data_IF_495966482813
#
_entry.id   IF_495966482813
#
_cell.length_a   1.000
_cell.length_b   1.000
_cell.length_c   1.000
_cell.angle_alpha   90.00
_cell.angle_beta   90.00
_cell.angle_gamma   90.00
#
_symmetry.space_group_name_H-M   'P 1'
#
loop_
_entity.id
_entity.type
_entity.pdbx_description
1 polymer ?
#
# COMPACT_ATOMS: atom_id res chain seq x y z
N UNK A 1 15.92 2.17 -5.91
CA UNK A 1 14.71 0.99 -5.69
C UNK A 1 13.64 1.05 -6.05
N UNK A 2 12.93 2.49 -6.14
CA UNK A 2 11.53 2.66 -6.73
C UNK A 2 11.00 2.89 -8.27
N UNK A 3 12.39 4.51 -8.35
CA UNK A 3 12.83 4.57 -9.79
C UNK A 3 13.03 3.88 -10.43
N UNK A 4 13.95 2.85 -9.80
CA UNK A 4 14.79 1.12 -10.65
C UNK A 4 13.43 0.29 -11.12
N UNK A 5 12.41 0.04 -9.89
CA UNK A 5 11.33 -0.58 -10.35
C UNK A 5 11.00 -0.23 -11.33
N UNK A 6 10.29 1.20 -11.48
CA UNK A 6 9.55 1.56 -12.69
C UNK A 6 10.19 1.81 -14.12
N UNK A 7 11.99 2.07 -13.85
CA UNK A 7 12.23 1.97 -14.55
C UNK A 7 12.69 0.63 -15.43
N UNK A 8 12.20 -0.73 -14.68
CA UNK A 8 12.47 -1.76 -14.81
C UNK A 8 10.84 -2.63 -16.01
N UNK A 9 9.94 -1.57 -15.04
CA UNK A 9 8.76 -2.10 -16.08
C UNK A 9 8.35 -1.58 -17.37
N UNK A 10 8.81 -0.24 -17.14
CA UNK A 10 8.96 0.63 -18.55
C UNK A 10 10.04 0.27 -19.32
N UNK A 11 11.24 -0.40 -18.92
CA UNK A 11 12.09 -1.15 -19.94
C UNK A 11 10.95 -2.63 -20.39
N UNK A 12 10.67 -3.06 -19.75
CA UNK A 12 9.78 -4.49 -20.00
C UNK A 12 8.70 -3.88 -21.22
N UNK A 13 7.96 -3.42 -20.77
CA UNK A 13 6.89 -2.69 -21.75
C UNK A 13 7.50 -2.15 -23.54
N UNK A 14 8.40 -1.72 -23.22
CA UNK A 14 8.98 -1.41 -24.74
C UNK A 14 9.77 -2.30 -25.24
N UNK A 15 9.99 -3.29 -24.44
CA UNK A 15 10.35 -4.12 -25.41
C UNK A 15 9.09 -6.07 -25.49
N UNK A 16 8.06 -5.52 -25.37
CA UNK A 16 6.77 -5.71 -25.53
C UNK A 16 5.98 -6.61 -24.79
N UNK A 17 6.53 -6.47 -23.42
CA UNK A 17 6.07 -6.89 -22.04
C UNK A 17 4.42 -6.52 -21.98
N UNK A 18 3.86 -6.94 -21.72
CA UNK A 18 2.45 -6.30 -21.54
C UNK A 18 2.38 -6.62 -19.78
N UNK A 19 1.87 -5.81 -19.22
CA UNK A 19 1.62 -5.97 -18.28
C UNK A 19 0.49 -6.00 -17.94
N UNK A 20 0.39 -7.19 -16.88
CA UNK A 20 -1.16 -7.80 -16.47
C UNK A 20 -1.77 -6.91 -14.75
N UNK A 21 -3.12 -6.83 -14.67
CA UNK A 21 -3.39 -6.27 -13.24
C UNK A 21 -2.65 -6.60 -12.34
N UNK A 22 -2.50 -8.25 -12.30
CA UNK A 22 -1.27 -9.09 -11.16
C UNK A 22 0.07 -8.24 -10.93
N UNK A 23 0.55 -7.99 -11.87
CA UNK A 23 1.94 -7.28 -11.96
C UNK A 23 1.73 -6.19 -11.63
N UNK A 24 1.05 -5.52 -12.12
CA UNK A 24 0.79 -3.98 -11.57
C UNK A 24 0.55 -3.95 -10.17
N UNK A 25 -0.47 -4.68 -9.88
CA UNK A 25 -0.73 -5.04 -8.13
C UNK A 25 0.61 -5.01 -7.41
N UNK A 26 0.86 -6.01 -7.79
CA UNK A 26 2.45 -6.10 -7.52
C UNK A 26 3.01 -5.09 -7.21
N UNK A 27 3.59 -4.48 -8.15
CA UNK A 27 4.33 -3.17 -8.21
C UNK A 27 3.96 -2.33 -7.07
N UNK A 28 2.01 -2.34 -7.04
CA UNK A 28 1.59 -1.56 -6.45
C UNK A 28 1.69 -1.24 -4.31
N UNK A 29 1.34 -2.68 -4.50
CA UNK A 29 1.70 -3.17 -2.99
C UNK A 29 3.56 -3.09 -2.98
N UNK A 30 4.26 -3.34 -3.39
CA UNK A 30 5.57 -2.81 -3.23
C UNK A 30 5.76 -1.36 -2.71
N UNK A 31 5.32 0.01 -3.51
CA UNK A 31 5.15 1.02 -3.17
C UNK A 31 4.89 1.01 -1.80
N UNK A 32 3.38 0.60 -1.56
CA UNK A 32 3.03 1.04 -0.20
C UNK A 32 3.70 0.17 0.88
N UNK A 33 3.93 -1.29 0.76
CA UNK A 33 4.72 -1.65 1.62
C UNK A 33 6.20 -0.94 2.22
N UNK A 34 6.74 -0.31 1.11
CA UNK A 34 7.58 0.98 1.17
C UNK A 34 7.60 2.33 1.75
N UNK A 35 6.08 2.14 1.85
CA UNK A 35 6.23 3.92 2.10
C UNK A 35 5.81 4.86 1.95
N UNK A 36 6.07 4.49 0.15
CA UNK A 36 6.63 5.39 -0.71
C UNK A 36 5.50 6.47 -1.36
N UNK A 37 4.16 5.88 -1.02
CA UNK A 37 2.76 6.72 -1.27
C UNK A 37 2.07 7.26 0.17
N UNK A 38 2.92 6.95 1.18
CA UNK A 38 2.27 7.69 1.91
C UNK A 38 3.05 9.40 2.23
N UNK A 39 2.01 10.41 1.98
CA UNK A 39 2.33 11.51 2.11
C UNK A 39 2.10 11.67 3.84
N UNK A 40 4.08 12.24 4.17
CA UNK A 40 3.85 12.55 5.10
C UNK A 40 2.97 14.09 5.82
N UNK A 41 2.29 14.02 6.83
CA UNK A 41 2.35 15.62 7.24
C UNK A 41 3.16 16.54 7.28
N UNK A 42 4.46 16.27 7.23
CA UNK A 42 5.72 17.22 7.34
C UNK A 42 5.65 17.44 5.82
N UNK A 43 5.77 16.30 4.80
CA UNK A 43 5.31 16.99 3.06
C UNK A 43 4.68 18.18 3.05
N UNK A 44 3.55 18.14 3.34
CA UNK A 44 2.55 19.17 3.18
C UNK A 44 2.85 20.59 3.75
N UNK A 45 4.16 20.93 4.52
CA UNK A 45 4.66 22.03 4.67
C UNK A 45 5.49 22.15 3.54
N UNK A 46 5.21 23.54 2.81
CA UNK A 46 5.98 23.87 1.68
C UNK A 46 7.75 23.64 1.90
N UNK A 47 8.53 22.77 1.97
CA UNK A 47 9.56 22.83 1.73
C UNK A 47 10.24 23.34 1.27
N UNK A 48 9.71 23.21 0.01
CA UNK A 48 10.20 23.75 -1.40
C UNK A 48 10.27 25.51 -1.36
N UNK A 49 9.94 25.87 -0.48
CA UNK A 49 9.24 26.91 -0.47
C UNK A 49 10.00 28.16 0.44
N UNK A 50 11.36 26.95 1.39
CA UNK A 50 12.27 27.38 1.91
C UNK A 50 13.68 28.21 1.18
N UNK A 51 13.89 29.23 1.48
CA UNK A 51 15.18 29.92 0.65
C UNK A 51 16.05 28.94 0.54
N UNK A 52 16.59 28.49 1.45
CA UNK A 52 17.76 27.70 1.19
C UNK A 52 17.80 26.25 0.10
N UNK A 53 16.63 25.99 -0.01
CA UNK A 53 16.37 24.83 -1.05
C UNK A 53 15.80 25.59 -2.07
N UNK A 54 15.10 26.76 -2.25
CA UNK A 54 15.05 27.25 -3.75
C UNK A 54 16.43 27.83 -4.16
N UNK A 55 17.21 28.46 -3.35
CA UNK A 55 18.36 28.56 -4.42
C UNK A 55 19.28 27.24 -4.71
N UNK A 56 19.48 26.37 -3.74
CA UNK A 56 20.25 25.11 -4.15
C UNK A 56 19.44 24.69 -5.14
N UNK A 57 18.50 24.48 -5.12
CA UNK A 57 17.78 23.79 -6.59
C UNK A 57 17.51 24.43 -7.64
N UNK A 58 17.48 26.01 -8.10
CA UNK A 58 17.34 26.62 -8.81
C UNK A 58 18.81 26.30 -9.52
N UNK A 59 19.97 25.97 -9.22
CA UNK A 59 21.12 26.09 -9.33
C UNK A 59 21.52 24.45 -9.90
N UNK A 60 20.76 23.28 -9.48
CA UNK A 60 20.94 21.62 -9.94
C UNK A 60 20.53 21.89 -11.39
N UNK A 61 20.75 21.84 -12.56
CA UNK A 61 20.48 21.61 -13.77
C UNK A 61 20.18 19.92 -14.11
N UNK A 62 18.63 19.93 -14.25
CA UNK A 62 18.50 18.38 -14.69
C UNK A 62 18.75 17.80 -16.23
N UNK A 63 18.18 18.97 -17.12
CA UNK A 63 18.20 19.35 -18.07
C UNK A 63 18.83 20.57 -18.28
N UNK A 64 19.84 21.19 -19.71
CA UNK A 64 20.00 22.39 -19.96
C UNK A 64 18.84 23.52 -19.47
N UNK A 65 17.69 23.08 -20.11
CA UNK A 65 16.62 23.96 -19.83
C UNK A 65 15.36 23.47 -18.34
N UNK A 66 15.68 22.67 -17.79
CA UNK A 66 14.96 22.28 -16.70
C UNK A 66 15.79 22.18 -15.50
N UNK A 67 15.83 23.38 -14.07
CA UNK A 67 16.50 22.86 -13.13
C UNK A 67 15.52 21.79 -12.07
N UNK A 68 15.91 21.75 -10.58
CA UNK A 68 15.51 20.89 -10.10
C UNK A 68 14.28 21.49 -9.31
N UNK A 69 14.39 22.84 -9.27
CA UNK A 69 12.82 23.50 -8.36
C UNK A 69 12.04 23.60 -9.57
N UNK A 70 12.44 23.57 -10.82
CA UNK A 70 11.25 23.53 -11.92
C UNK A 70 10.72 22.56 -12.07
N UNK A 71 11.54 21.33 -11.99
CA UNK A 71 10.79 20.44 -11.94
C UNK A 71 9.96 19.54 -10.62
N UNK A 72 9.94 20.26 -9.28
CA UNK A 72 9.77 20.11 -8.30
C UNK A 72 8.37 20.70 -8.47
N UNK A 73 8.19 21.87 -9.33
CA UNK A 73 6.81 23.05 -9.56
C UNK A 73 6.04 22.25 -10.57
N UNK A 74 6.63 21.43 -11.23
CA UNK A 74 6.02 21.22 -12.27
C UNK A 74 4.41 20.26 -12.39
N UNK A 75 3.46 20.34 -12.78
CA UNK A 75 2.03 19.23 -12.10
C UNK A 75 2.64 17.93 -12.59
N UNK A 76 2.13 16.66 -11.60
CA UNK A 76 2.60 15.56 -12.24
C UNK A 76 2.64 15.09 -14.11
N UNK A 77 1.40 15.23 -14.51
CA UNK A 77 1.35 14.92 -16.05
C UNK A 77 2.26 15.60 -16.94
N UNK A 78 2.81 16.76 -16.43
CA UNK A 78 3.64 17.81 -17.25
C UNK A 78 4.67 17.22 -17.19
N UNK A 79 5.32 16.59 -15.59
CA UNK A 79 6.86 16.38 -15.40
C UNK A 79 7.07 15.11 -16.16
N UNK A 80 6.20 14.22 -15.77
CA UNK A 80 6.02 13.43 -16.88
C UNK A 80 6.59 13.01 -18.02
N UNK A 81 6.06 14.18 -18.94
CA UNK A 81 6.35 14.01 -20.29
C UNK A 81 7.61 14.67 -20.90
N UNK A 82 8.36 15.47 -19.60
CA UNK A 82 9.38 15.41 -19.72
C UNK A 82 11.11 14.94 -19.50
N UNK A 83 10.57 13.72 -18.35
CA UNK A 83 11.74 13.00 -17.67
C UNK A 83 10.76 11.74 -17.23
N UNK A 84 11.51 10.62 -18.09
CA UNK A 84 11.07 8.78 -18.07
C UNK A 84 11.78 8.60 -16.78
N UNK A 85 11.07 7.63 -16.09
CA UNK A 85 11.72 6.95 -15.22
C UNK A 85 12.81 6.48 -15.71
N UNK A 86 13.50 6.38 -16.12
CA UNK A 86 15.09 5.90 -16.10
C UNK A 86 15.73 7.08 -15.88
N UNK A 87 15.36 8.26 -16.71
CA UNK A 87 16.28 9.71 -16.54
C UNK A 87 16.21 10.04 -15.07
N UNK A 88 14.91 9.90 -14.43
CA UNK A 88 14.73 10.16 -12.99
C UNK A 88 15.57 9.15 -11.91
N UNK A 89 15.86 8.16 -12.75
CA UNK A 89 16.44 6.92 -11.72
C UNK A 89 18.49 7.36 -12.15
N UNK A 90 18.53 7.67 -13.25
CA UNK A 90 19.92 8.44 -13.07
C UNK A 90 20.08 10.09 -12.72
N UNK A 91 19.04 10.90 -12.44
CA UNK A 91 19.24 11.86 -11.89
C UNK A 91 19.53 11.79 -10.50
N UNK A 92 18.39 10.99 -9.43
CA UNK A 92 18.61 10.21 -8.26
C UNK A 92 20.23 10.31 -7.79
N UNK A 93 21.05 9.25 -8.82
CA UNK A 93 22.53 9.42 -8.55
C UNK A 93 23.60 10.62 -9.54
N UNK A 94 23.03 11.54 -10.11
CA UNK A 94 23.77 12.59 -10.46
C UNK A 94 23.35 13.70 -9.64
N UNK A 95 21.96 13.78 -8.94
CA UNK A 95 21.73 14.74 -8.02
C UNK A 95 22.91 15.25 -6.98
N UNK A 96 23.95 16.59 -6.88
CA UNK A 96 24.62 16.44 -5.95
C UNK A 96 24.06 16.87 -4.57
N UNK A 97 23.48 16.09 -3.95
CA UNK A 97 22.35 15.83 -2.27
C UNK A 97 23.36 16.65 -1.61
N UNK A 98 24.51 16.34 -1.28
CA UNK A 98 25.49 17.10 -0.44
C UNK A 98 24.89 18.60 -0.50
N UNK A 99 24.86 19.10 -1.87
CA UNK A 99 24.48 20.74 -1.71
C UNK A 99 23.47 20.95 -0.96
N UNK A 100 22.68 20.10 -1.13
CA UNK A 100 21.13 20.28 -0.93
C UNK A 100 21.62 20.48 1.10
N UNK A 101 21.86 21.39 1.87
CA UNK A 101 22.49 21.26 3.11
C UNK A 101 21.68 19.95 4.24
N UNK A 102 20.36 20.48 4.11
CA UNK A 102 19.18 20.23 5.14
C UNK A 102 18.73 18.28 4.46
N UNK A 103 19.07 18.01 5.30
CA UNK A 103 18.58 15.75 4.82
C UNK A 103 17.25 15.63 4.75
N UNK A 104 16.41 16.55 5.02
CA UNK A 104 14.91 16.29 5.44
C UNK A 104 14.73 16.90 3.92
N UNK A 105 15.21 18.00 3.37
CA UNK A 105 14.33 18.40 2.11
C UNK A 105 15.19 17.57 0.75
N UNK A 106 16.26 16.86 1.40
CA UNK A 106 16.71 15.71 -0.10
C UNK A 106 15.77 14.78 0.40
N UNK A 107 15.40 14.32 1.12
CA UNK A 107 13.83 12.93 1.11
C UNK A 107 13.13 13.62 1.00
N UNK A 108 12.28 14.94 1.21
CA UNK A 108 11.10 15.56 0.73
C UNK A 108 11.32 15.78 -0.68
N UNK A 109 12.57 15.75 -1.01
CA UNK A 109 12.44 16.23 -2.70
C UNK A 109 12.23 15.10 -3.71
N UNK A 110 13.28 13.80 -2.95
CA UNK A 110 13.03 12.37 -3.78
C UNK A 110 11.59 12.22 -3.47
N UNK A 111 11.03 11.81 -2.45
CA UNK A 111 9.22 11.26 -2.16
C UNK A 111 8.90 12.32 -2.81
N UNK A 112 8.65 13.70 -3.27
CA UNK A 112 7.79 14.33 -4.29
C UNK A 112 8.01 13.81 -5.54
N UNK A 113 9.02 13.66 -6.09
CA UNK A 113 9.68 13.48 -7.19
C UNK A 113 9.14 11.70 -7.45
N UNK A 114 9.37 11.30 -6.46
CA UNK A 114 8.84 9.99 -6.41
C UNK A 114 7.63 9.68 -6.79
N UNK A 115 6.46 10.41 -6.03
CA UNK A 115 5.06 10.58 -6.25
C UNK A 115 4.96 10.91 -7.71
N UNK A 116 5.44 12.10 -7.79
CA UNK A 116 5.19 12.24 -9.11
C UNK A 116 5.38 11.88 -10.50
N UNK A 117 6.18 10.92 -10.27
CA UNK A 117 6.52 9.89 -12.08
C UNK A 117 5.68 8.75 -11.87
N UNK A 118 5.07 8.23 -10.19
CA UNK A 118 4.53 6.99 -10.25
C UNK A 118 3.17 7.27 -9.81
N UNK A 119 2.53 8.91 -10.12
CA UNK A 119 0.96 8.89 -9.75
C UNK A 119 0.32 8.30 -11.32
N UNK A 120 1.08 8.76 -12.82
CA UNK A 120 0.57 8.50 -14.05
C UNK A 120 0.39 6.53 -14.31
N UNK A 121 1.36 6.15 -13.50
CA UNK A 121 1.36 4.59 -13.69
C UNK A 121 0.72 4.05 -12.34
N UNK A 122 0.09 4.58 -11.25
CA UNK A 122 -1.14 4.45 -10.13
C UNK A 122 -2.43 4.61 -10.95
N UNK A 123 -2.23 5.76 -11.30
CA UNK A 123 -3.98 6.31 -11.81
C UNK A 123 -4.56 5.68 -13.11
N UNK A 124 -3.46 5.16 -14.27
CA UNK A 124 -4.10 4.45 -15.37
C UNK A 124 -4.16 2.78 -14.43
N UNK A 125 -3.52 1.98 -13.65
CA UNK A 125 -3.85 0.74 -12.70
C UNK A 125 -5.21 0.93 -12.01
N UNK A 126 -4.98 1.98 -11.30
CA UNK A 126 -6.21 2.31 -10.27
C UNK A 126 -7.40 2.57 -11.40
N UNK A 127 -8.02 3.38 -12.59
CA UNK A 127 -8.65 3.43 -13.24
C UNK A 127 -9.05 1.79 -13.45
N UNK A 128 -8.54 1.17 -13.97
CA UNK A 128 -8.87 -0.23 -14.88
C UNK A 128 -9.75 -0.98 -13.91
N UNK A 129 -8.60 -1.04 -12.86
CA UNK A 129 -9.07 -1.96 -11.37
C UNK A 129 -10.66 -1.51 -10.99
N UNK A 130 -10.96 0.09 -11.11
CA UNK A 130 -12.21 0.43 -10.45
C UNK A 130 -12.92 0.34 -12.00
N UNK A 131 -12.68 0.04 -13.27
CA UNK A 131 -13.75 0.20 -14.16
C UNK A 131 -14.12 -1.58 -14.05
N UNK A 132 -13.41 -2.39 -13.61
CA UNK A 132 -13.13 -3.87 -13.49
C UNK A 132 -14.52 -4.45 -12.31
N UNK A 133 -14.13 -3.62 -10.93
CA UNK A 133 -14.40 -3.83 -10.07
C UNK A 133 -15.93 -3.51 -10.54
N UNK A 134 -16.55 -2.31 -10.61
CA UNK A 134 -17.36 -1.47 -11.37
C UNK A 134 -18.07 -2.33 -12.36
N UNK A 135 -17.60 -3.42 -12.92
CA UNK A 135 -18.66 -3.83 -14.07
C UNK A 135 -18.58 -2.98 -15.20
N UNK A 136 -17.82 -1.30 -15.00
CA UNK A 136 -18.36 -0.82 -16.39
C UNK A 136 -19.97 -0.26 -15.92
N UNK A 137 -20.15 -0.07 -14.61
CA UNK A 137 -21.45 0.14 -14.37
C UNK A 137 -21.74 1.71 -14.10
N UNK A 138 -20.92 2.38 -13.54
CA UNK A 138 -20.27 3.82 -13.61
C UNK A 138 -19.84 4.45 -14.47
N UNK A 139 -20.35 5.79 -15.04
CA UNK A 139 -19.62 6.48 -15.55
C UNK A 139 -18.54 7.39 -15.29
N UNK A 140 -17.47 6.93 -15.83
CA UNK A 140 -15.82 7.86 -15.87
C UNK A 140 -16.25 9.65 -15.65
N UNK A 141 -16.94 9.94 -16.74
CA UNK A 141 -17.72 11.14 -16.67
C UNK A 141 -17.64 12.04 -15.24
N UNK A 142 -18.83 11.28 -14.08
CA UNK A 142 -18.30 11.55 -13.04
C UNK A 142 -17.04 12.23 -12.28
N UNK A 143 -16.09 11.46 -12.65
CA UNK A 143 -14.67 11.70 -11.64
C UNK A 143 -14.05 12.48 -12.90
N UNK A 144 -14.06 13.99 -11.93
CA UNK A 144 -13.56 15.21 -12.73
C UNK A 144 -12.05 14.64 -11.76
N UNK A 145 -11.40 14.25 -12.80
CA UNK A 145 -9.43 14.67 -13.23
C UNK A 145 -9.10 15.54 -12.42
N UNK A 146 -9.66 16.99 -12.51
CA UNK A 146 -8.52 18.21 -12.50
C UNK A 146 -8.78 18.64 -10.91
N UNK A 147 -9.06 17.88 -9.68
CA UNK A 147 -9.20 18.56 -8.33
C UNK A 147 -7.94 17.52 -7.81
N UNK A 148 -6.92 18.53 -7.72
CA UNK A 148 -5.42 17.58 -7.82
C UNK A 148 -5.28 17.76 -6.18
N UNK A 149 -5.48 17.06 -5.64
CA UNK A 149 -5.68 16.00 -4.25
C UNK A 149 -6.73 15.34 -3.29
N UNK A 150 -8.17 15.42 -4.01
CA UNK A 150 -9.01 14.51 -3.54
C UNK A 150 -9.19 13.17 -3.99
N UNK A 151 -9.13 13.30 -5.16
CA UNK A 151 -9.07 11.92 -5.63
C UNK A 151 -7.94 10.73 -5.68
N UNK A 152 -6.94 11.49 -5.75
CA UNK A 152 -5.34 10.66 -5.33
C UNK A 152 -5.58 10.14 -3.94
N UNK A 153 -6.55 10.41 -3.44
CA UNK A 153 -6.33 10.40 -1.69
C UNK A 153 -7.30 9.57 -1.10
N UNK A 154 -8.72 9.47 -2.47
CA UNK A 154 -9.51 8.31 -2.18
C UNK A 154 -9.15 7.48 -2.90
N UNK A 155 -8.49 7.31 -4.08
CA UNK A 155 -8.26 6.23 -5.13
C UNK A 155 -6.80 5.49 -4.31
N UNK A 156 -5.52 6.18 -3.67
CA UNK A 156 -4.99 5.62 -3.13
C UNK A 156 -5.44 5.03 -1.68
N UNK A 157 -6.55 5.16 -0.58
CA UNK A 157 -7.24 4.95 0.11
C UNK A 157 -8.40 3.77 -0.35
N UNK A 158 -8.45 3.64 -1.12
CA UNK A 158 -9.82 2.63 -2.39
C UNK A 158 -8.38 1.54 -2.61
N UNK A 159 -7.48 1.80 -3.08
CA UNK A 159 -6.34 0.90 -3.05
C UNK A 159 -5.76 0.33 -2.06
N UNK A 160 -5.56 0.97 -1.15
CA UNK A 160 -5.02 0.93 0.47
C UNK A 160 -6.46 -0.01 1.10
N UNK A 161 -7.26 0.20 1.16
CA UNK A 161 -8.67 -0.46 1.52
C UNK A 161 -8.48 -1.95 0.63
N UNK A 162 -8.51 -1.84 -0.30
CA UNK A 162 -8.87 -2.88 -1.32
C UNK A 162 -7.32 -3.95 -1.38
N UNK A 163 -6.49 -3.16 -0.78
CA UNK A 163 -5.39 -3.83 -0.65
C UNK A 163 -5.29 -4.49 1.14
N UNK A 164 -5.52 -3.85 1.66
CA UNK A 164 -6.00 -4.18 3.10
C UNK A 164 -7.16 -5.40 3.16
N UNK A 165 -8.27 -5.13 2.51
CA UNK A 165 -9.48 -5.83 2.33
C UNK A 165 -8.94 -7.45 1.59
N UNK A 166 -7.89 -7.19 0.74
CA UNK A 166 -7.70 -8.02 0.61
C UNK A 166 -7.01 -9.22 0.76
N UNK A 167 -5.74 -8.31 1.76
CA UNK A 167 -4.66 -9.03 3.12
C UNK A 167 -5.45 -9.69 4.43
N UNK A 168 -6.35 -8.52 4.66
CA UNK A 168 -7.61 -9.55 5.98
C UNK A 168 -8.34 -10.82 5.17
N UNK A 169 -8.43 -10.67 4.25
CA UNK A 169 -9.64 -11.86 3.22
C UNK A 169 -8.32 -13.26 3.14
N UNK A 170 -6.53 -13.18 2.97
CA UNK A 170 -5.91 -13.59 2.86
C UNK A 170 -5.33 -14.28 4.15
N UNK A 171 -5.80 -13.16 5.48
CA UNK A 171 -5.30 -13.32 6.72
C UNK A 171 -5.98 -14.07 7.41
N UNK A 172 -7.36 -13.98 6.80
CA UNK A 172 -8.69 -15.06 7.44
C UNK A 172 -8.76 -16.17 7.23
N UNK A 173 -8.44 -16.22 5.99
CA UNK A 173 -7.88 -17.83 5.54
C UNK A 173 -7.06 -18.22 5.60
N UNK A 174 -5.91 -17.93 5.76
CA UNK A 174 -5.08 -18.32 6.62
C UNK A 174 -5.33 -18.28 7.84
N UNK A 175 -5.67 -17.80 9.01
CA UNK A 175 -6.39 -17.91 10.03
C UNK A 175 -7.16 -18.88 10.93
N UNK A 176 -7.91 -19.12 9.38
CA UNK A 176 -9.11 -20.18 9.52
C UNK A 176 -8.66 -21.99 9.08
N UNK A 177 -7.13 -21.95 8.46
CA UNK A 177 -6.78 -23.04 8.29
C UNK A 177 -5.63 -23.26 8.84
N UNK A 178 -5.03 -22.50 10.11
CA UNK A 178 -4.35 -22.89 11.24
C UNK A 178 -5.10 -23.03 11.84
N UNK A 179 -6.28 -22.55 12.58
CA UNK A 179 -7.18 -22.74 13.56
C UNK A 179 -8.01 -24.40 13.34
N UNK A 180 -8.33 -24.49 11.94
CA UNK A 180 -8.81 -26.01 11.89
C UNK A 180 -7.75 -27.05 12.17
N UNK A 181 -6.57 -26.56 11.74
CA UNK A 181 -4.72 -27.48 12.39
C UNK A 181 -5.25 -27.56 13.59
N UNK A 182 -5.36 -26.73 14.06
CA UNK A 182 -5.49 -26.60 15.82
C UNK A 182 -6.68 -27.27 16.12
N UNK A 183 -7.75 -27.57 15.90
CA UNK A 183 -8.88 -27.90 16.33
C UNK A 183 -9.11 -29.50 15.50
N UNK A 184 -8.09 -30.00 15.22
CA UNK A 184 -7.75 -31.43 14.41
C UNK A 184 -6.94 -31.61 15.74
N UNK A 185 -5.75 -31.27 16.26
CA UNK A 185 -5.19 -31.31 16.97
C UNK A 185 -5.49 -31.83 18.09
N UNK A 186 -6.21 -30.46 19.07
CA UNK A 186 -7.04 -30.68 19.94
C UNK A 186 -8.19 -31.88 20.15
N UNK A 187 -8.90 -32.01 19.06
CA UNK A 187 -9.99 -33.20 19.16
C UNK A 187 -8.95 -34.69 19.42
N UNK A 188 -7.86 -34.55 19.05
CA UNK A 188 -6.81 -35.98 18.91
C UNK A 188 -6.40 -35.77 20.64
N UNK A 189 -6.33 -34.97 21.22
CA UNK A 189 -5.53 -34.83 22.25
C UNK A 189 -7.03 -35.13 23.43
N UNK A 190 -7.82 -34.77 23.31
CA UNK A 190 -8.89 -35.09 23.90
C UNK A 190 -9.51 -36.28 24.20
N UNK A 191 -10.21 -36.73 25.25
CA UNK A 191 -10.45 -38.37 25.51
C UNK A 191 -11.57 -38.78 24.14
N UNK A 192 -11.51 -39.90 23.80
CA UNK A 192 -12.42 -40.30 22.27
C UNK A 192 -13.60 -40.49 22.72
N UNK A 193 -14.26 -40.22 24.26
CA UNK A 193 -15.64 -40.48 24.57
C UNK A 193 -16.09 -38.96 24.89
N UNK A 194 -15.24 -37.78 24.33
CA UNK A 194 -15.59 -36.64 24.62
C UNK A 194 -16.12 -36.22 22.70
N UNK A 195 -17.27 -34.92 22.78
CA UNK A 195 -17.95 -34.47 21.62
C UNK A 195 -17.14 -33.70 20.77
N UNK A 196 -16.40 -34.22 19.54
CA UNK A 196 -15.68 -33.06 18.91
C UNK A 196 -16.36 -31.51 19.04
N UNK A 197 -15.15 -30.32 18.73
CA UNK A 197 -15.90 -29.34 18.54
C UNK A 197 -15.99 -28.98 16.89
N UNK A 198 -17.51 -28.69 16.45
CA UNK A 198 -18.01 -28.89 15.51
C UNK A 198 -17.75 -27.29 14.60
N UNK A 199 -17.47 -26.51 15.07
CA UNK A 199 -17.43 -24.82 15.05
C UNK A 199 -16.72 -23.94 15.64
N UNK A 200 -15.43 -23.43 15.16
CA UNK A 200 -14.86 -22.39 15.40
C UNK A 200 -14.87 -21.24 14.70
N UNK A 201 -14.84 -19.64 15.20
CA UNK A 201 -15.00 -18.67 14.78
C UNK A 201 -13.66 -17.97 15.66
N UNK A 202 -13.50 -17.38 14.61
CA UNK A 202 -12.03 -16.11 15.16
C UNK A 202 -13.17 -14.84 14.85
N UNK A 203 -13.21 -14.19 15.68
CA UNK A 203 -13.67 -12.65 15.43
C UNK A 203 -12.69 -11.43 15.96
N UNK A 204 -12.98 -11.04 15.35
CA UNK A 204 -11.75 -9.35 15.53
C UNK A 204 -12.72 -8.44 16.91
N UNK A 205 -12.24 -8.70 18.22
CA UNK A 205 -13.04 -7.41 19.06
C UNK A 205 -12.73 -5.98 18.99
N UNK A 206 -11.43 -5.49 18.53
CA UNK A 206 -10.68 -4.12 18.53
C UNK A 206 -9.75 -4.35 17.64
N UNK A 207 -8.93 -3.03 17.67
CA UNK A 207 -7.35 -3.00 16.89
C UNK A 207 -6.25 -3.68 16.50
N UNK A 208 -6.57 -4.37 18.22
CA UNK A 208 -5.27 -5.31 18.80
C UNK A 208 -5.76 -6.70 19.36
N UNK A 209 -7.06 -7.40 19.43
CA UNK A 209 -7.42 -8.53 19.75
C UNK A 209 -8.49 -9.36 18.81
N UNK A 210 -8.00 -10.51 19.09
CA UNK A 210 -8.43 -11.56 18.31
C UNK A 210 -9.27 -12.48 19.74
N UNK A 211 -10.57 -13.10 19.35
CA UNK A 211 -11.71 -14.11 20.01
C UNK A 211 -11.51 -15.36 19.21
N UNK A 212 -11.39 -16.30 20.49
CA UNK A 212 -11.49 -17.72 19.57
C UNK A 212 -13.07 -18.25 20.13
N UNK A 213 -14.16 -18.26 19.80
CA UNK A 213 -15.26 -19.17 20.17
C UNK A 213 -15.30 -20.76 19.71
N UNK A 214 -15.37 -21.32 20.19
CA UNK A 214 -15.85 -22.82 20.18
C UNK A 214 -17.48 -23.23 20.59
N UNK A 215 -17.53 -24.05 20.02
CA UNK A 215 -19.04 -24.74 20.22
C UNK A 215 -18.83 -26.23 19.76
N UNK A 216 -19.02 -27.27 20.70
CA UNK A 216 -19.50 -28.24 20.70
C UNK A 216 -20.66 -28.64 21.46
N UNK A 217 -21.88 -29.79 20.86
CA UNK A 217 -23.05 -29.71 21.12
C UNK A 217 -23.90 -29.09 22.02
N UNK A 218 -24.43 -27.79 22.45
CA UNK A 218 -24.90 -27.34 23.41
C UNK A 218 -23.95 -26.36 24.09
N UNK A 219 -23.35 -26.37 24.38
CA UNK A 219 -21.94 -25.18 24.23
C UNK A 219 -21.26 -24.38 24.03
N UNK A 220 -20.92 -23.12 24.23
CA UNK A 220 -20.32 -21.84 23.65
C UNK A 220 -19.11 -22.29 25.18
N UNK A 221 -18.06 -21.80 24.64
CA UNK A 221 -16.74 -21.17 25.09
C UNK A 221 -15.83 -20.34 24.50
N UNK A 222 -15.58 -19.38 25.13
CA UNK A 222 -14.32 -18.40 24.91
C UNK A 222 -13.24 -18.71 25.69
N UNK A 223 -12.38 -18.26 24.66
CA UNK A 223 -10.67 -18.00 25.44
C UNK A 223 -10.77 -16.67 25.74
N UNK A 224 -10.13 -16.28 27.00
CA UNK A 224 -9.83 -14.67 27.10
C UNK A 224 -8.22 -14.99 26.75
N UNK A 225 -8.03 -13.93 25.60
CA UNK A 225 -6.93 -13.93 24.66
C UNK A 225 -6.00 -15.35 24.25
N UNK A 226 -6.17 -15.28 23.31
CA UNK A 226 -5.34 -16.42 22.35
C UNK A 226 -3.69 -15.91 22.53
N UNK A 227 -3.13 -16.64 23.53
CA UNK A 227 -1.56 -16.59 23.32
C UNK A 227 -0.97 -18.08 22.88
N UNK A 228 0.03 -17.96 21.90
CA UNK A 228 0.28 -19.08 21.08
C UNK A 228 0.80 -19.96 22.11
N UNK A 229 1.04 -20.38 23.38
CA UNK A 229 1.58 -20.69 24.31
C UNK A 229 0.52 -21.09 25.71
N UNK A 230 -0.56 -20.68 25.79
CA UNK A 230 -1.01 -20.57 26.43
C UNK A 230 -2.70 -20.24 26.20
N UNK A 231 -3.35 -20.78 26.34
CA UNK A 231 -5.10 -20.90 26.08
C UNK A 231 -5.16 -21.12 27.42
N UNK A 232 -6.43 -20.33 28.26
CA UNK A 232 -6.77 -20.97 28.92
C UNK A 232 -8.86 -20.83 28.43
N UNK A 233 -9.37 -21.28 28.68
CA UNK A 233 -10.37 -22.06 27.85
C UNK A 233 -11.59 -21.52 29.23
N UNK A 234 -12.54 -20.47 29.02
CA UNK A 234 -13.65 -19.83 30.08
C UNK A 234 -14.86 -20.64 29.38
N UNK A 235 -15.67 -22.12 30.23
CA UNK A 235 -17.05 -22.21 29.58
C UNK A 235 -18.09 -21.06 30.32
N UNK A 236 -18.42 -20.49 28.81
CA UNK A 236 -19.29 -19.08 29.28
C UNK A 236 -21.15 -19.88 29.64
N UNK A 237 -21.24 -19.73 30.52
CA UNK A 237 -22.87 -20.36 30.79
C UNK A 237 -24.34 -19.48 29.95
N UNK A 238 -24.73 -20.91 29.32
CA UNK A 238 -25.58 -20.41 28.32
C UNK A 238 -26.78 -19.44 29.15
N UNK A 239 -27.17 -18.50 28.84
CA UNK A 239 -28.62 -18.34 28.61
C UNK A 239 -29.64 -19.01 28.72
#
# INVERSE_FOLDING_TARGET
>A
MASEALATLDSLENRGYELDQSSALTVMKFFAKHGLLETSPDLEKCWYDEEEFVTEAKEIMVKPDLSLYDLVQLQPVEAAKLITCKEYSELARLVPWDRIKQIRHQWACVLHLLEKISRGFFWDWAIESFMELTKYRLPLEKLDVSSDGFWTNVIVKIAIWLTHDAILRQVQIMANDIVAIGVNRLNKQIDPDHIPFTYVNLSKMNNSRLFLSLQSLGHKFAADEYHPHNVSLKMIKNE
#
